data_IF_277729353619
#
_entry.id   IF_277729353619
#
_cell.length_a   1.000
_cell.length_b   1.000
_cell.length_c   1.000
_cell.angle_alpha   90.00
_cell.angle_beta   90.00
_cell.angle_gamma   90.00
#
_symmetry.space_group_name_H-M   'P 1'
#
loop_
_entity.id
_entity.type
_entity.pdbx_description
1 polymer ?
#
# COMPACT_ATOMS: atom_id res chain seq x y z
N UNK A 1 7.52 50.22 -39.60
CA UNK A 1 8.52 49.99 -38.84
C UNK A 1 8.18 49.23 -37.56
N UNK A 2 8.95 47.65 -37.44
CA UNK A 2 8.28 46.93 -36.16
C UNK A 2 9.04 47.57 -35.54
N UNK A 3 8.18 47.79 -34.01
CA UNK A 3 8.44 48.26 -32.92
C UNK A 3 8.73 47.10 -32.44
N UNK A 4 9.63 46.13 -32.12
CA UNK A 4 10.11 45.69 -30.85
C UNK A 4 10.27 45.66 -29.63
N UNK A 5 9.10 45.71 -28.87
CA UNK A 5 8.58 45.60 -28.11
C UNK A 5 9.56 44.62 -26.43
N UNK A 6 10.89 44.66 -26.29
CA UNK A 6 11.65 44.09 -25.58
C UNK A 6 10.26 43.95 -24.38
N UNK A 7 9.37 42.49 -24.71
CA UNK A 7 8.90 42.59 -23.49
C UNK A 7 9.53 41.81 -22.03
N UNK A 8 9.54 42.89 -21.46
CA UNK A 8 10.40 42.66 -20.16
C UNK A 8 9.52 41.66 -18.70
N UNK A 9 9.14 40.84 -19.24
CA UNK A 9 8.82 39.72 -18.22
C UNK A 9 8.88 39.81 -17.07
N UNK A 10 7.64 40.47 -15.92
CA UNK A 10 7.85 40.66 -15.11
C UNK A 10 8.67 39.00 -14.25
N UNK A 11 9.02 39.56 -13.38
CA UNK A 11 9.56 38.29 -12.35
C UNK A 11 9.03 36.60 -12.16
N UNK A 12 7.43 37.27 -12.02
CA UNK A 12 6.71 35.84 -11.54
C UNK A 12 6.04 35.64 -12.84
N UNK A 13 6.38 36.49 -14.10
CA UNK A 13 6.09 35.57 -15.65
C UNK A 13 7.05 34.77 -15.68
N UNK A 14 8.34 35.32 -15.88
CA UNK A 14 9.44 34.49 -15.56
C UNK A 14 9.68 32.90 -14.46
N UNK A 15 9.32 33.18 -13.20
CA UNK A 15 8.81 32.22 -12.40
C UNK A 15 7.85 30.69 -12.69
N UNK A 16 6.68 31.31 -13.67
CA UNK A 16 5.53 30.44 -13.83
C UNK A 16 6.12 30.09 -15.06
N UNK A 17 6.62 30.90 -16.03
CA UNK A 17 7.16 29.82 -17.41
C UNK A 17 8.29 28.80 -17.07
N UNK A 18 9.20 29.18 -16.10
CA UNK A 18 10.63 28.23 -15.84
C UNK A 18 9.64 27.14 -15.03
N UNK A 19 8.58 27.63 -13.82
CA UNK A 19 8.37 25.95 -13.25
C UNK A 19 7.45 25.34 -14.49
N UNK A 20 6.47 25.95 -15.37
CA UNK A 20 5.50 25.12 -16.62
C UNK A 20 7.01 24.35 -17.29
N UNK A 21 8.27 25.09 -17.88
CA UNK A 21 8.95 24.65 -18.25
C UNK A 21 9.55 22.83 -17.82
N UNK A 22 9.90 23.40 -16.30
CA UNK A 22 10.56 22.07 -15.67
C UNK A 22 9.29 21.09 -15.80
N UNK A 23 8.01 21.44 -15.54
CA UNK A 23 6.80 20.63 -15.17
C UNK A 23 6.61 19.79 -16.84
N UNK A 24 7.26 20.32 -17.26
CA UNK A 24 6.57 19.63 -18.92
C UNK A 24 7.72 19.06 -19.34
N UNK A 25 9.18 19.51 -19.00
CA UNK A 25 10.30 18.49 -19.32
C UNK A 25 10.50 17.17 -18.19
N UNK A 26 9.72 17.52 -17.15
CA UNK A 26 9.63 16.27 -16.44
C UNK A 26 10.70 16.08 -15.53
N UNK A 27 11.73 17.36 -14.98
CA UNK A 27 12.55 17.70 -14.63
C UNK A 27 11.86 17.75 -12.96
N UNK A 28 10.57 18.32 -12.66
CA UNK A 28 10.00 18.14 -11.52
C UNK A 28 9.74 16.96 -11.09
N UNK A 29 9.29 16.00 -11.53
CA UNK A 29 9.06 14.68 -11.19
C UNK A 29 9.97 13.95 -11.08
N UNK A 30 11.06 13.92 -11.91
CA UNK A 30 12.23 13.41 -11.78
C UNK A 30 12.78 13.87 -10.41
N UNK A 31 12.89 15.16 -9.99
CA UNK A 31 13.30 15.44 -8.77
C UNK A 31 12.83 15.21 -7.65
N UNK A 32 11.43 15.29 -7.90
CA UNK A 32 10.19 14.55 -6.95
C UNK A 32 10.64 13.65 -6.40
N UNK A 33 10.58 12.51 -7.72
CA UNK A 33 11.01 11.08 -7.43
C UNK A 33 12.58 10.84 -6.98
N UNK A 34 13.33 11.39 -6.91
CA UNK A 34 14.82 11.62 -6.34
C UNK A 34 14.34 11.75 -5.02
N UNK A 35 14.04 13.00 -4.30
CA UNK A 35 13.81 13.19 -2.93
C UNK A 35 12.72 12.08 -2.27
N UNK A 36 11.72 11.49 -2.70
CA UNK A 36 10.96 10.30 -2.13
C UNK A 36 11.73 9.07 -1.93
N UNK A 37 12.94 8.94 -3.16
CA UNK A 37 13.49 7.87 -2.81
C UNK A 37 15.18 8.04 -1.96
N UNK A 38 15.35 9.29 -1.75
CA UNK A 38 16.07 9.52 -0.49
C UNK A 38 15.72 9.91 0.92
N UNK A 39 14.19 10.22 1.04
CA UNK A 39 13.37 10.43 2.10
C UNK A 39 13.54 9.37 2.47
N UNK A 40 12.72 8.21 1.41
CA UNK A 40 12.88 6.53 2.08
C UNK A 40 14.09 5.57 2.39
N UNK A 41 15.38 6.40 1.78
CA UNK A 41 16.49 5.70 1.75
C UNK A 41 17.22 6.32 3.59
N UNK A 42 17.15 7.19 3.63
CA UNK A 42 17.09 8.10 5.02
C UNK A 42 16.30 7.81 6.37
N UNK A 43 15.20 7.33 6.12
CA UNK A 43 14.10 6.80 6.78
C UNK A 43 14.08 5.47 6.80
N UNK A 44 14.62 4.33 6.01
CA UNK A 44 15.27 3.29 6.41
C UNK A 44 15.91 2.85 7.03
N UNK A 45 15.79 2.24 8.31
CA UNK A 45 16.43 1.69 9.24
C UNK A 45 17.99 0.80 8.72
N UNK A 46 18.82 1.53 9.13
CA UNK A 46 19.95 0.62 9.08
C UNK A 46 20.00 -0.77 9.20
N UNK A 47 20.77 -1.51 7.94
CA UNK A 47 20.28 -3.08 8.00
C UNK A 47 21.23 -3.37 9.19
N UNK A 48 20.49 -4.03 10.21
CA UNK A 48 20.89 -4.59 11.67
C UNK A 48 22.33 -4.97 11.04
N UNK A 49 24.06 -4.83 11.69
CA UNK A 49 24.63 -5.03 11.43
C UNK A 49 24.89 -6.69 12.06
N UNK A 50 24.96 -7.60 10.75
CA UNK A 50 25.15 -8.82 11.48
C UNK A 50 23.97 -10.04 10.91
N UNK A 51 23.73 -10.05 9.79
CA UNK A 51 23.10 -11.13 9.10
C UNK A 51 22.77 -10.83 7.66
N UNK A 52 23.41 -12.04 6.67
CA UNK A 52 22.87 -11.76 5.61
C UNK A 52 22.01 -11.91 4.57
N UNK A 53 21.61 -11.41 3.75
CA UNK A 53 19.98 -10.94 2.57
C UNK A 53 19.92 -12.68 2.23
N UNK A 54 19.01 -13.53 3.84
CA UNK A 54 18.85 -14.57 2.83
C UNK A 54 16.99 -14.07 3.79
N UNK A 55 15.95 -13.96 2.84
CA UNK A 55 14.49 -14.70 3.02
C UNK A 55 15.02 -16.01 4.16
N UNK A 56 15.37 -15.60 5.28
CA UNK A 56 15.33 -16.45 6.23
C UNK A 56 13.70 -16.47 6.33
N UNK A 57 12.96 -17.46 5.77
CA UNK A 57 11.73 -18.30 6.12
C UNK A 57 11.94 -18.40 7.70
N UNK A 58 10.97 -17.77 8.56
CA UNK A 58 10.61 -17.59 9.64
C UNK A 58 10.46 -18.87 9.90
N UNK A 59 10.80 -19.90 9.94
CA UNK A 59 10.42 -21.49 10.50
C UNK A 59 9.06 -21.37 11.62
N UNK A 60 7.89 -21.39 10.52
CA UNK A 60 6.62 -21.46 11.26
C UNK A 60 6.42 -22.02 10.40
N UNK A 61 5.87 -23.59 11.04
CA UNK A 61 5.04 -24.73 10.26
C UNK A 61 3.72 -24.13 10.42
N UNK A 62 3.11 -23.30 10.34
CA UNK A 62 1.78 -22.69 10.52
C UNK A 62 1.32 -21.19 10.04
N UNK A 63 2.34 -20.62 10.07
CA UNK A 63 2.04 -18.75 10.12
C UNK A 63 1.73 -18.08 9.01
N UNK A 64 2.22 -18.40 7.24
CA UNK A 64 1.54 -17.84 6.23
C UNK A 64 0.24 -17.58 5.86
N UNK A 65 -0.55 -18.92 6.26
CA UNK A 65 -1.93 -19.26 6.14
C UNK A 65 -2.65 -18.45 6.64
N UNK A 66 -2.55 -18.52 8.22
CA UNK A 66 -2.79 -18.06 9.64
C UNK A 66 -3.19 -16.56 9.04
N UNK A 67 -1.77 -15.74 9.19
CA UNK A 67 -1.80 -14.65 9.13
C UNK A 67 -2.45 -14.02 8.01
N UNK A 68 -2.60 -14.74 6.64
CA UNK A 68 -3.22 -14.00 6.05
C UNK A 68 -4.62 -13.89 5.74
N UNK A 69 -4.73 -15.19 6.55
CA UNK A 69 -6.35 -14.85 6.98
C UNK A 69 -6.99 -13.96 8.05
N UNK A 70 -6.13 -13.86 9.01
CA UNK A 70 -6.23 -12.64 10.00
C UNK A 70 -6.22 -11.54 9.25
N UNK A 71 -5.52 -11.19 8.55
CA UNK A 71 -4.82 -9.86 7.58
C UNK A 71 -6.29 -10.07 7.10
N UNK A 72 -6.72 -10.91 6.06
CA UNK A 72 -8.03 -10.97 5.35
C UNK A 72 -9.52 -10.10 6.37
N UNK A 73 -9.70 -10.85 7.47
CA UNK A 73 -10.43 -10.78 8.46
C UNK A 73 -10.45 -9.16 8.84
N UNK A 74 -9.31 -8.65 8.63
CA UNK A 74 -9.28 -7.02 9.23
C UNK A 74 -9.73 -6.01 7.67
N UNK A 75 -8.76 -6.50 6.78
CA UNK A 75 -9.08 -6.21 5.32
C UNK A 75 -10.35 -6.07 5.20
N UNK A 76 -11.47 -6.85 5.51
CA UNK A 76 -12.90 -7.37 5.07
C UNK A 76 -13.66 -6.16 6.02
N UNK A 77 -13.20 -6.45 7.41
CA UNK A 77 -13.76 -5.65 8.36
C UNK A 77 -13.90 -3.92 7.68
N UNK A 78 -12.79 -3.75 7.57
CA UNK A 78 -12.16 -2.11 7.28
C UNK A 78 -12.98 -1.94 5.73
N UNK A 79 -12.86 -2.48 5.16
CA UNK A 79 -13.91 -2.37 3.65
C UNK A 79 -15.25 -2.20 3.97
N UNK A 80 -16.05 -3.06 4.68
CA UNK A 80 -17.48 -2.94 5.23
C UNK A 80 -17.97 -1.69 6.06
N UNK A 81 -16.58 -1.29 7.42
CA UNK A 81 -17.21 0.11 7.75
C UNK A 81 -16.14 0.76 6.79
N UNK A 82 -16.13 0.88 5.98
CA UNK A 82 -15.75 2.02 4.83
C UNK A 82 -14.44 3.06 5.43
N UNK A 83 -13.70 2.18 6.03
CA UNK A 83 -12.81 2.73 6.19
C UNK A 83 -11.32 3.15 5.06
N UNK A 84 -11.43 3.38 4.17
CA UNK A 84 -10.84 3.80 2.58
C UNK A 84 -9.61 3.84 2.92
N UNK A 85 -8.96 4.90 3.98
CA UNK A 85 -8.20 5.17 3.86
C UNK A 85 -6.69 4.03 4.42
N UNK A 86 -7.29 3.89 5.63
CA UNK A 86 -6.90 2.51 6.63
C UNK A 86 -6.48 1.80 5.51
N UNK A 87 -7.40 1.16 4.74
CA UNK A 87 -7.37 -0.31 3.84
C UNK A 87 -6.32 -0.05 2.85
N UNK A 88 -6.13 1.18 2.44
CA UNK A 88 -5.53 1.55 1.31
C UNK A 88 -3.80 1.60 1.79
N UNK A 89 -3.68 1.43 3.08
CA UNK A 89 -2.11 1.68 3.30
C UNK A 89 -2.13 0.42 4.40
N UNK A 90 -3.21 -0.40 4.65
CA UNK A 90 -3.22 -1.49 5.17
C UNK A 90 -2.90 -2.89 3.91
N UNK A 91 -3.04 -2.74 3.09
CA UNK A 91 -2.47 -3.94 1.87
C UNK A 91 -0.94 -3.86 1.30
N UNK A 92 -0.74 -2.64 1.30
CA UNK A 92 0.77 -2.70 1.18
C UNK A 92 1.74 -2.97 2.52
N UNK A 93 1.17 -2.99 3.95
CA UNK A 93 2.00 -3.10 4.83
C UNK A 93 1.71 -4.30 5.05
N UNK A 94 0.52 -4.64 5.31
CA UNK A 94 -0.05 -6.30 5.29
C UNK A 94 0.39 -7.56 4.61
N UNK A 95 0.94 -7.00 3.48
CA UNK A 95 1.50 -7.77 2.09
C UNK A 95 0.05 -8.62 1.39
N UNK A 96 -1.09 -7.72 1.97
CA UNK A 96 -2.17 -8.31 1.49
C UNK A 96 -2.11 -8.06 -0.15
N UNK A 97 -1.93 -9.15 -1.37
CA UNK A 97 -2.64 -8.92 -2.71
C UNK A 97 -4.51 -8.40 -2.87
N UNK A 98 -4.59 -7.55 -2.94
CA UNK A 98 -6.29 -7.09 -2.95
C UNK A 98 -6.94 -8.83 -4.07
N UNK A 99 -6.21 -9.39 -4.69
CA UNK A 99 -6.87 -10.59 -5.23
C UNK A 99 -6.35 -12.08 -4.52
N UNK A 100 -5.98 -11.80 -3.26
CA UNK A 100 -6.05 -12.80 -2.09
C UNK A 100 -6.30 -12.77 -1.14
N UNK A 101 -7.43 -12.43 -1.17
CA UNK A 101 -8.50 -12.36 0.07
C UNK A 101 -8.94 -13.37 0.18
N UNK A 102 -8.83 -13.62 1.66
CA UNK A 102 -9.67 -15.37 1.60
C UNK A 102 -11.09 -15.28 1.61
N UNK A 103 -12.19 -16.09 0.94
CA UNK A 103 -13.43 -16.23 1.11
C UNK A 103 -13.75 -16.74 2.49
N UNK A 104 -15.01 -16.15 2.67
CA UNK A 104 -15.66 -16.76 4.36
C UNK A 104 -15.16 -17.98 4.44
N UNK A 105 -15.15 -19.25 3.15
CA UNK A 105 -15.53 -21.00 2.99
C UNK A 105 -13.89 -21.12 3.30
N UNK A 106 -12.75 -20.43 2.69
CA UNK A 106 -11.48 -20.35 3.03
C UNK A 106 -11.51 -19.85 4.47
N UNK A 107 -11.78 -19.17 5.42
CA UNK A 107 -11.44 -19.17 6.67
C UNK A 107 -12.04 -20.18 7.73
N UNK A 108 -13.22 -20.61 7.32
CA UNK A 108 -14.13 -21.46 7.97
C UNK A 108 -13.31 -23.40 7.52
N UNK A 109 -12.83 -23.10 6.63
CA UNK A 109 -12.01 -24.67 6.48
C UNK A 109 -10.60 -24.65 7.40
N UNK A 110 -9.76 -23.19 7.01
CA UNK A 110 -8.68 -23.21 7.90
C UNK A 110 -8.70 -23.16 9.50
N UNK A 111 -9.70 -22.70 9.96
CA UNK A 111 -10.39 -23.32 11.58
C UNK A 111 -10.92 -24.31 11.47
N UNK A 112 -10.82 -25.74 10.67
CA UNK A 112 -11.41 -26.81 10.96
C UNK A 112 -12.59 -26.89 11.38
N UNK A 113 -13.49 -26.31 11.20
CA UNK A 113 -14.87 -26.13 11.58
C UNK A 113 -15.86 -26.91 10.89
N UNK A 114 -16.45 -28.06 11.13
CA UNK A 114 -17.05 -29.00 10.47
C UNK A 114 -17.99 -28.52 9.68
N UNK A 115 -18.72 -28.35 8.28
CA UNK A 115 -20.03 -27.90 8.30
C UNK A 115 -21.25 -28.53 9.03
N UNK A 116 -20.94 -29.39 9.93
CA UNK A 116 -21.93 -30.51 10.76
C UNK A 116 -22.23 -29.39 12.03
N UNK A 117 -21.20 -28.95 12.08
CA UNK A 117 -20.95 -28.20 13.58
C UNK A 117 -22.28 -26.71 13.72
N UNK A 118 -22.70 -26.98 15.10
CA UNK A 118 -23.78 -25.90 15.51
C UNK A 118 -22.91 -24.63 15.44
N UNK A 119 -21.81 -24.53 15.40
CA UNK A 119 -20.92 -23.41 15.20
C UNK A 119 -20.91 -22.72 14.03
N UNK A 120 -20.42 -24.01 12.97
CA UNK A 120 -20.45 -23.27 11.27
C UNK A 120 -21.87 -22.76 11.44
N UNK A 121 -22.85 -23.64 11.29
CA UNK A 121 -24.21 -23.13 11.13
C UNK A 121 -24.19 -21.84 11.75
N UNK A 122 -24.06 -21.78 12.97
CA UNK A 122 -24.24 -20.13 13.69
C UNK A 122 -23.87 -18.76 12.63
N UNK A 123 -22.22 -19.75 12.81
CA UNK A 123 -21.59 -17.96 11.92
C UNK A 123 -21.84 -17.99 10.52
N UNK A 124 -22.14 -18.81 9.35
CA UNK A 124 -22.75 -18.93 8.30
C UNK A 124 -24.19 -18.01 8.40
N UNK A 125 -25.04 -18.22 9.32
CA UNK A 125 -26.62 -18.19 9.33
C UNK A 125 -26.45 -16.45 9.76
N UNK A 126 -25.52 -15.71 10.24
CA UNK A 126 -25.59 -14.56 11.24
C UNK A 126 -24.60 -14.05 10.53
N UNK A 127 -23.53 -13.78 9.44
CA UNK A 127 -22.89 -13.61 8.69
C UNK A 127 -21.62 -13.13 9.74
N UNK A 128 -21.64 -13.55 10.82
CA UNK A 128 -20.84 -13.07 11.46
C UNK A 128 -19.30 -13.22 10.55
N UNK A 129 -19.07 -14.36 9.68
CA UNK A 129 -17.55 -14.29 8.91
C UNK A 129 -18.41 -14.05 7.63
#
# INVERSE_FOLDING_TARGET
>A
MYATKEDTLSPDELRKRLYQTFKNKGVLDTLKTQLRTQLIQQLRPPPLTGGEPGLRPVSVKSEPLLVSACNSMVADHLRTSGYEYTLSLFYPESGLCKEKVFTKEDLLQLLRLSPESDLYKFLVNNNII
#
